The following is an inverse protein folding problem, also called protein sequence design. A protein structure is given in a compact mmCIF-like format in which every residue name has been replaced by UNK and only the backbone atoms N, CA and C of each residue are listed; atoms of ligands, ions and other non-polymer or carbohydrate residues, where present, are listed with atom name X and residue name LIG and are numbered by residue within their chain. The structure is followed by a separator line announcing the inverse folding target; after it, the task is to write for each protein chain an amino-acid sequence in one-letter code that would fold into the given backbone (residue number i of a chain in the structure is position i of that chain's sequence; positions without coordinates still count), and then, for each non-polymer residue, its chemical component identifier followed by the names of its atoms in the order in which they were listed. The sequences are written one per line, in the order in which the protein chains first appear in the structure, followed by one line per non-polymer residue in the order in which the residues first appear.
data_IF_130048405231
#
_entry.id   IF_130048405231
#
_cell.length_a   1.000
_cell.length_b   1.000
_cell.length_c   1.000
_cell.angle_alpha   90.00
_cell.angle_beta   90.00
_cell.angle_gamma   90.00
#
_symmetry.space_group_name_H-M   'P 1'
#
loop_
_entity.id
_entity.type
_entity.pdbx_description
1 polymer ?
#
# COMPACT_ATOMS: atom_id res chain seq x y z
N UNK A 1 -7.32 -5.46 -14.92
CA UNK A 1 -7.01 -4.58 -14.64
C UNK A 1 -5.16 -4.77 -14.33
N UNK A 2 -4.49 -3.87 -14.81
CA UNK A 2 -3.24 -4.27 -15.04
C UNK A 2 -2.54 -3.30 -13.74
N UNK A 3 -2.45 -4.42 -12.64
CA UNK A 3 -2.09 -3.06 -11.48
C UNK A 3 -0.42 -2.70 -11.80
N UNK A 4 0.21 -3.55 -11.88
CA UNK A 4 1.34 -2.43 -12.26
C UNK A 4 1.49 -1.47 -13.09
N UNK A 5 0.80 -1.27 -13.49
CA UNK A 5 0.75 0.12 -14.37
C UNK A 5 -0.61 0.88 -13.71
N UNK A 6 -1.82 0.45 -13.11
CA UNK A 6 -2.77 1.45 -12.84
C UNK A 6 -2.42 1.87 -11.50
N UNK A 7 -1.61 0.94 -10.49
CA UNK A 7 -1.36 1.53 -9.25
C UNK A 7 -0.21 2.93 -9.47
N UNK A 8 1.01 2.77 -10.20
CA UNK A 8 1.76 3.95 -10.68
C UNK A 8 0.92 5.02 -11.14
N UNK A 9 0.14 4.87 -12.07
CA UNK A 9 -0.25 6.16 -12.62
C UNK A 9 -1.69 6.68 -11.80
N UNK A 10 -2.59 5.50 -10.88
CA UNK A 10 -3.28 6.52 -9.51
C UNK A 10 -1.95 7.21 -8.76
N UNK A 11 -1.13 6.78 -8.44
CA UNK A 11 -0.65 7.76 -7.24
C UNK A 11 0.61 8.61 -7.65
N UNK A 12 0.67 8.51 -8.69
CA UNK A 12 2.02 9.55 -9.47
C UNK A 12 0.96 10.92 -10.10
N UNK A 13 -0.21 10.44 -9.88
CA UNK A 13 -1.29 11.88 -10.22
C UNK A 13 -0.65 12.77 -8.62
N UNK A 14 -0.02 12.65 -7.51
CA UNK A 14 -0.05 13.69 -6.52
C UNK A 14 1.54 14.00 -7.00
N UNK A 15 1.36 15.51 -6.86
CA UNK A 15 2.51 16.05 -7.09
C UNK A 15 3.41 15.98 -6.12
N UNK A 16 3.49 15.53 -4.71
CA UNK A 16 4.55 15.08 -3.98
C UNK A 16 5.43 13.09 -3.92
N UNK A 17 4.90 12.67 -4.98
CA UNK A 17 5.19 11.12 -5.47
C UNK A 17 5.67 11.46 -6.29
N UNK A 18 7.51 11.06 -6.02
CA UNK A 18 8.53 11.34 -7.09
C UNK A 18 8.43 9.72 -7.90
N UNK A 19 8.12 8.78 -6.66
CA UNK A 19 8.56 7.64 -8.14
C UNK A 19 7.35 6.56 -7.07
N UNK A 20 7.06 5.59 -8.11
CA UNK A 20 6.41 3.87 -7.38
C UNK A 20 6.77 3.21 -8.46
N UNK A 21 7.47 2.29 -7.46
CA UNK A 21 8.17 1.30 -7.87
C UNK A 21 7.49 -0.51 -7.41
N UNK A 22 7.16 -1.18 -8.38
CA UNK A 22 6.71 -2.20 -7.68
C UNK A 22 8.17 -3.01 -7.24
N UNK A 23 7.65 -3.73 -6.30
CA UNK A 23 9.06 -4.58 -5.42
C UNK A 23 8.26 -6.19 -5.53
N UNK A 24 8.89 -7.07 -4.30
CA UNK A 24 8.57 -8.62 -4.32
C UNK A 24 8.89 -9.18 -5.59
N UNK A 25 7.94 -10.55 -4.83
CA UNK A 25 7.59 -11.54 -5.84
C UNK A 25 7.00 -11.28 -7.19
N UNK A 26 6.52 -9.98 -7.35
CA UNK A 26 6.10 -9.61 -8.49
C UNK A 26 7.01 -9.07 -9.64
N UNK A 27 7.92 -8.23 -8.95
CA UNK A 27 8.87 -7.58 -9.40
C UNK A 27 9.92 -8.40 -10.40
N UNK A 28 10.28 -10.06 -9.45
CA UNK A 28 11.02 -10.44 -9.68
C UNK A 28 10.80 -12.09 -10.14
N UNK A 29 9.66 -12.19 -11.04
CA UNK A 29 9.14 -13.01 -11.60
C UNK A 29 8.39 -14.52 -10.81
N UNK A 30 8.87 -14.21 -9.31
CA UNK A 30 8.94 -15.64 -8.47
C UNK A 30 7.37 -15.73 -7.90
N UNK A 31 6.24 -14.68 -8.30
CA UNK A 31 4.94 -14.48 -8.00
C UNK A 31 4.02 -16.40 -8.13
N UNK A 32 3.40 -15.99 -7.82
CA UNK A 32 2.34 -16.96 -8.09
C UNK A 32 0.92 -16.50 -7.72
N UNK A 33 0.01 -16.81 -8.27
CA UNK A 33 -1.32 -16.35 -8.36
C UNK A 33 -1.90 -16.17 -7.55
N UNK A 34 -2.06 -16.11 -5.93
CA UNK A 34 -1.93 -15.29 -4.84
C UNK A 34 -1.47 -14.06 -4.12
N UNK A 35 -0.35 -14.40 -4.89
CA UNK A 35 1.23 -12.97 -4.28
C UNK A 35 0.76 -11.46 -4.62
N UNK A 36 0.69 -10.94 -3.06
CA UNK A 36 0.75 -9.51 -3.03
C UNK A 36 1.36 -8.61 -4.33
N UNK A 37 0.60 -7.49 -4.43
CA UNK A 37 1.07 -6.29 -5.29
C UNK A 37 2.35 -5.56 -4.23
N UNK A 38 3.22 -5.04 -4.18
CA UNK A 38 4.37 -4.75 -3.16
C UNK A 38 4.58 -3.09 -4.37
N UNK A 39 4.51 -2.50 -3.35
CA UNK A 39 5.28 -0.72 -4.15
C UNK A 39 5.94 -0.27 -3.10
N UNK A 40 7.16 0.54 -3.31
CA UNK A 40 7.72 1.40 -2.65
C UNK A 40 7.25 2.99 -2.93
N UNK A 41 6.48 3.72 -2.46
CA UNK A 41 6.79 5.08 -3.09
C UNK A 41 7.75 5.92 -2.14
N UNK A 42 8.35 6.86 -3.06
CA UNK A 42 9.05 7.51 -2.72
C UNK A 42 7.92 9.06 -2.84
N UNK A 43 8.17 9.85 -1.68
CA UNK A 43 7.29 11.32 -1.32
C UNK A 43 8.12 11.97 -0.82
N UNK A 44 8.73 13.48 -1.10
CA UNK A 44 8.34 14.55 -0.06
C UNK A 44 7.71 15.29 0.89
N UNK A 45 6.40 14.93 0.67
CA UNK A 45 5.63 15.61 1.35
C UNK A 45 4.86 13.75 1.60
N UNK A 46 5.00 12.89 2.83
CA UNK A 46 4.20 12.33 3.50
C UNK A 46 2.68 12.48 3.68
N UNK A 47 2.25 13.27 4.63
CA UNK A 47 1.44 13.69 5.41
C UNK A 47 0.42 13.83 4.00
N UNK A 48 0.94 15.18 3.28
CA UNK A 48 -0.19 15.13 1.96
C UNK A 48 -0.71 14.23 1.38
N UNK A 49 0.63 12.97 0.73
CA UNK A 49 -0.09 11.62 -0.01
C UNK A 49 -0.85 11.16 1.36
N UNK A 50 -0.48 11.33 2.51
CA UNK A 50 -1.62 10.09 3.50
C UNK A 50 -2.78 10.53 3.46
N UNK A 51 -3.14 11.85 3.58
CA UNK A 51 -4.73 12.50 3.52
C UNK A 51 -5.10 11.96 1.86
N UNK A 52 -4.44 12.34 1.03
CA UNK A 52 -5.16 12.34 -0.35
C UNK A 52 -5.59 10.96 -0.88
N UNK A 53 -4.40 10.02 -0.15
CA UNK A 53 -4.49 8.61 -0.45
C UNK A 53 -5.70 8.09 -0.89
N UNK A 54 -6.84 7.79 -0.60
CA UNK A 54 -8.37 7.07 -0.87
C UNK A 54 -8.63 7.80 -1.65
N UNK A 55 -8.33 9.05 -2.35
CA UNK A 55 -9.09 9.69 -3.24
C UNK A 55 -8.04 9.34 -4.68
N UNK A 56 -7.27 9.19 -4.42
CA UNK A 56 -5.94 8.70 -5.54
C UNK A 56 -6.41 7.01 -6.31
N UNK A 57 -6.67 6.21 -4.95
CA UNK A 57 -6.39 5.06 -5.25
C UNK A 57 -7.72 4.58 -5.70
N UNK A 58 -8.70 5.64 -5.68
CA UNK A 58 -10.09 5.58 -5.61
C UNK A 58 -11.03 4.67 -6.91
N UNK A 59 -9.86 4.73 -8.11
CA UNK A 59 -10.61 4.27 -9.43
C UNK A 59 -9.60 2.73 -9.79
N UNK A 60 -8.91 2.47 -8.42
CA UNK A 60 -9.00 1.05 -8.32
C UNK A 60 -9.77 0.03 -7.76
N UNK A 61 -10.86 0.93 -7.21
CA UNK A 61 -12.40 0.29 -6.65
C UNK A 61 -11.56 -0.94 -5.10
N UNK A 62 -10.77 -0.27 -4.27
CA UNK A 62 -10.70 -0.95 -3.17
C UNK A 62 -12.25 -0.98 -2.22
N UNK A 63 -11.98 -2.42 -2.12
CA UNK A 63 -13.10 -2.85 -0.90
C UNK A 63 -12.75 -2.17 0.34
N UNK A 64 -11.84 -2.21 0.84
CA UNK A 64 -10.82 -1.38 2.11
C UNK A 64 -9.50 -1.31 1.91
N UNK A 65 -9.06 -0.46 2.96
CA UNK A 65 -7.99 0.45 3.10
C UNK A 65 -7.60 0.34 4.65
N UNK A 66 -6.35 -0.93 4.79
CA UNK A 66 -5.70 -0.94 6.24
C UNK A 66 -4.48 -0.57 6.16
N UNK A 67 -4.08 0.69 7.36
CA UNK A 67 -2.88 0.81 7.61
C UNK A 67 -2.52 -0.87 8.14
N UNK A 68 -1.16 -1.40 8.27
CA UNK A 68 -0.27 -2.09 8.50
C UNK A 68 0.54 -1.41 10.22
N UNK A 69 -0.06 -2.46 11.43
CA UNK A 69 0.10 -1.77 12.67
C UNK A 69 1.29 -2.45 13.12
N UNK A 70 2.18 -3.26 11.89
CA UNK A 70 3.22 -4.20 12.44
C UNK A 70 4.15 -3.88 11.06
N UNK A 71 4.18 -3.00 10.78
CA UNK A 71 5.33 -2.86 9.93
C UNK A 71 6.21 -1.82 10.75
N UNK A 72 7.66 -1.54 10.31
CA UNK A 72 8.30 -0.47 10.64
C UNK A 72 8.55 0.36 9.84
N UNK A 73 7.75 0.50 8.85
CA UNK A 73 7.61 1.73 7.70
C UNK A 73 6.12 1.88 7.82
N UNK A 74 5.76 3.26 7.28
CA UNK A 74 3.93 3.51 7.07
C UNK A 74 3.91 2.37 5.96
N UNK A 75 2.61 1.75 5.74
CA UNK A 75 2.33 0.49 4.59
C UNK A 75 0.80 0.87 5.18
N UNK A 76 0.04 0.89 3.83
CA UNK A 76 -1.11 0.64 3.43
C UNK A 76 -1.76 -0.48 2.76
N UNK A 77 -2.33 -1.33 3.40
CA UNK A 77 -2.89 -2.42 2.48
C UNK A 77 -4.24 -2.14 1.69
N UNK A 78 -4.46 -2.28 0.48
CA UNK A 78 -5.61 -2.49 0.06
C UNK A 78 -5.85 -3.48 -0.92
N UNK A 79 -7.42 -3.93 -0.20
CA UNK A 79 -8.02 -5.07 -0.45
C UNK A 79 -8.73 -5.08 -2.10
N UNK A 80 -8.61 -5.72 -2.94
CA UNK A 80 -9.35 -5.20 -3.89
C UNK A 80 -10.98 -6.53 -4.23
N UNK A 81 -11.30 -6.59 -4.89
CA UNK A 81 -12.55 -7.57 -5.28
C UNK A 81 -11.65 -8.76 -5.87
N UNK A 82 -12.02 -10.29 -5.29
CA UNK A 82 -11.23 -11.40 -5.20
C UNK A 82 -10.19 -11.57 -4.13
N UNK A 83 -8.91 -12.36 -4.67
CA UNK A 83 -7.70 -12.34 -3.56
C UNK A 83 -6.49 -11.80 -4.24
N UNK A 84 -6.88 -10.57 -3.99
CA UNK A 84 -5.81 -9.15 -4.59
C UNK A 84 -5.56 -8.62 -3.36
N UNK A 85 -4.62 -8.82 -2.81
CA UNK A 85 -3.99 -7.04 -2.24
C UNK A 85 -2.53 -6.42 -2.86
N UNK A 86 -3.13 -5.19 -2.30
CA UNK A 86 -1.50 -4.03 -2.78
C UNK A 86 -1.06 -3.49 -1.09
N UNK A 87 0.11 -3.94 -1.27
CA UNK A 87 0.99 -2.59 -0.33
C UNK A 87 1.89 -1.83 -0.70
N UNK A 88 0.89 -0.57 -0.11
CA UNK A 88 1.63 0.71 -0.87
C UNK A 88 2.77 1.24 0.52
N UNK A 89 3.64 0.83 -0.04
CA UNK A 89 4.93 1.19 1.25
C UNK A 89 5.64 2.43 1.24
N UNK A 90 5.78 3.31 1.87
CA UNK A 90 6.59 4.65 2.31
C UNK A 90 8.03 4.24 3.37
N UNK A 91 9.00 4.02 2.17
CA UNK A 91 10.35 3.40 3.27
C UNK A 91 10.75 4.98 3.94
N UNK A 92 10.63 6.10 3.88
CA UNK A 92 11.13 7.27 4.26
C UNK A 92 10.27 7.68 5.39
N UNK A 93 9.01 7.11 5.79
CA UNK A 93 8.51 7.01 6.84
C UNK A 93 8.44 5.89 7.50
N UNK A 94 9.39 6.41 8.51
CA UNK A 94 9.57 5.34 10.03
C UNK A 94 8.11 5.33 11.00
N UNK A 95 8.04 3.30 11.14
CA UNK A 95 6.62 4.03 12.49
C UNK A 95 7.23 2.75 13.43
N UNK A 96 6.78 2.81 14.38
CA UNK A 96 6.80 1.95 15.66
C UNK A 96 5.78 0.90 15.29
N UNK A 97 6.12 -0.26 15.77
CA UNK A 97 5.19 -1.40 15.28
C UNK A 97 4.38 -1.27 16.67
N UNK A 98 2.64 -1.20 16.33
CA UNK A 98 1.89 -1.62 17.61
C UNK A 98 2.17 -2.76 18.28
N UNK A 99 1.28 -2.88 19.61
CA UNK A 99 1.63 -3.81 20.41
C UNK A 99 0.66 -5.44 19.88
N UNK A 100 1.34 -6.14 20.19
CA UNK A 100 0.08 -7.37 19.76
C UNK A 100 -0.87 -7.36 19.96
N UNK A 101 -2.10 -7.61 19.47
CA UNK A 101 -3.66 -7.61 19.03
C UNK A 101 -3.56 -8.87 20.54
N UNK A 102 -3.99 -8.51 21.90
CA UNK A 102 -4.37 -9.09 22.95
C UNK A 102 -6.09 -9.47 23.01
N UNK A 103 -6.34 -10.28 22.76
CA UNK A 103 -7.78 -10.78 22.91
C UNK A 103 -8.22 -10.28 23.93
N UNK A 104 -9.29 -10.03 24.21
CA UNK A 104 -9.70 -9.72 26.03
C UNK A 104 -11.20 -10.55 25.36
N UNK A 105 -12.01 -10.75 26.71
CA UNK A 105 -13.24 -11.05 26.75
C UNK A 105 -14.38 -9.87 25.86
N UNK A 106 -13.76 -8.62 26.43
CA UNK A 106 -14.38 -7.38 25.89
C UNK A 106 -14.06 -7.43 24.12
N UNK A 107 -15.04 -8.04 23.42
CA UNK A 107 -14.89 -8.33 21.77
C UNK A 107 -13.78 -9.09 21.34
#
# INVERSE_FOLDING_TARGET
MDLARAVPAALEKHPAVHVVRLVGSRATGRAHELSDWDFLIGTNDFRSVEGDRPALVASLAPLSEQRDPYSDRACYMLLLRGPTKIDLIFPGEKRRWSPAWAPSPET
#
